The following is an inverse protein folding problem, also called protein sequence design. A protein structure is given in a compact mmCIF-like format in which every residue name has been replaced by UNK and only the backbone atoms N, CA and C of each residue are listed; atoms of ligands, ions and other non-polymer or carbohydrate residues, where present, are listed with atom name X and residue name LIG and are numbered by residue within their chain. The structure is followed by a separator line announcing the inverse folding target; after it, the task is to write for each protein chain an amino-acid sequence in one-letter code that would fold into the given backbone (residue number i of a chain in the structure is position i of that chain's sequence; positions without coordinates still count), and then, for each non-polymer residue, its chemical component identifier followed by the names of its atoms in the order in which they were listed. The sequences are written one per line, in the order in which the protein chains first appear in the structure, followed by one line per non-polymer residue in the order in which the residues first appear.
data_IF_715740808526
#
_entry.id   IF_715740808526
#
_cell.length_a   1.000
_cell.length_b   1.000
_cell.length_c   1.000
_cell.angle_alpha   90.00
_cell.angle_beta   90.00
_cell.angle_gamma   90.00
#
_symmetry.space_group_name_H-M   'P 1'
#
loop_
_entity.id
_entity.type
_entity.pdbx_description
1 polymer ?
#
# COMPACT_ATOMS: atom_id res chain seq x y z
N UNK A 1 14.29 -4.88 18.53
CA UNK A 1 13.10 -5.06 18.36
C UNK A 1 12.81 -3.65 17.47
N UNK A 2 12.76 -3.51 16.16
CA UNK A 2 12.17 -2.57 15.35
C UNK A 2 11.07 -1.97 15.06
N UNK A 3 10.23 -1.35 16.37
CA UNK A 3 8.79 -1.10 15.45
C UNK A 3 8.90 0.10 14.25
N UNK A 4 7.88 -0.34 13.56
CA UNK A 4 8.07 0.66 12.44
C UNK A 4 7.36 2.17 12.78
N UNK A 5 6.62 1.98 14.09
CA UNK A 5 6.70 3.20 14.43
C UNK A 5 7.69 3.94 14.94
N UNK A 6 9.00 3.61 15.36
CA UNK A 6 10.14 4.37 16.08
C UNK A 6 11.08 5.54 14.52
N UNK A 7 11.17 6.60 14.77
CA UNK A 7 11.52 7.55 14.28
C UNK A 7 12.89 7.32 13.55
N UNK A 8 13.83 5.93 14.20
CA UNK A 8 14.86 5.39 13.97
C UNK A 8 15.06 3.90 13.19
N UNK A 9 13.60 3.74 12.68
CA UNK A 9 12.72 2.37 11.79
C UNK A 9 13.71 2.14 10.89
N UNK A 10 14.64 3.15 10.16
CA UNK A 10 14.93 2.51 9.05
C UNK A 10 14.16 2.59 7.60
N UNK A 11 13.13 2.88 7.73
CA UNK A 11 12.29 2.87 6.73
C UNK A 11 12.08 4.13 5.94
N UNK A 12 13.11 5.04 6.09
CA UNK A 12 12.99 6.23 5.30
C UNK A 12 13.99 6.08 4.41
N UNK A 13 15.34 5.05 4.69
CA UNK A 13 15.35 4.75 3.61
C UNK A 13 14.88 3.86 2.15
N UNK A 14 13.91 3.31 2.30
CA UNK A 14 12.95 2.96 1.43
C UNK A 14 12.01 3.22 0.91
N UNK A 15 11.52 4.21 1.83
CA UNK A 15 10.33 5.24 1.60
C UNK A 15 10.83 6.67 2.63
N UNK A 16 10.49 7.52 1.25
CA UNK A 16 10.98 9.41 1.79
C UNK A 16 9.90 9.61 3.04
N UNK A 17 9.03 9.23 2.63
CA UNK A 17 7.71 9.64 3.48
C UNK A 17 7.94 9.01 5.17
N UNK A 18 8.57 7.96 5.30
CA UNK A 18 8.64 7.32 6.44
C UNK A 18 7.65 6.14 6.84
N UNK A 19 6.80 5.67 5.78
CA UNK A 19 5.47 5.19 5.80
C UNK A 19 5.84 3.54 6.09
N UNK A 20 5.23 2.74 5.83
CA UNK A 20 4.83 1.71 5.93
C UNK A 20 3.70 1.33 5.23
N UNK A 21 3.66 0.06 4.59
CA UNK A 21 4.70 -0.98 4.15
C UNK A 21 5.19 -0.04 3.07
N UNK A 22 6.03 -0.62 2.50
CA UNK A 22 7.22 -0.57 1.48
C UNK A 22 7.44 -1.90 0.55
N UNK A 23 7.04 -2.25 -0.71
CA UNK A 23 7.67 -3.19 -1.17
C UNK A 23 9.30 -3.18 -1.56
N UNK A 24 10.15 -4.17 -1.46
CA UNK A 24 11.33 -3.97 -2.52
C UNK A 24 11.78 -4.89 -3.43
N UNK A 25 12.32 -4.94 -4.38
CA UNK A 25 11.70 -6.00 -5.34
C UNK A 25 13.64 -6.78 -5.35
N UNK A 26 13.88 -7.82 -5.66
CA UNK A 26 14.71 -8.48 -6.29
C UNK A 26 16.20 -7.48 -6.62
N UNK A 27 15.77 -6.62 -7.76
CA UNK A 27 16.26 -5.58 -8.62
C UNK A 27 16.59 -4.40 -7.40
N UNK A 28 16.52 -4.45 -6.76
CA UNK A 28 16.05 -3.17 -5.04
C UNK A 28 15.67 -2.25 -5.54
N UNK A 29 14.19 -2.58 -6.38
CA UNK A 29 13.52 -1.15 -6.92
C UNK A 29 12.48 -0.92 -5.28
N UNK A 30 11.93 -0.09 -4.99
CA UNK A 30 11.08 0.64 -3.83
C UNK A 30 9.77 1.17 -4.12
N UNK A 31 8.97 -0.10 -3.82
CA UNK A 31 7.33 0.52 -3.80
C UNK A 31 6.04 0.46 -2.44
N UNK A 32 5.61 1.73 -2.99
CA UNK A 32 4.73 2.70 -1.39
C UNK A 32 3.74 3.52 -2.91
N UNK A 33 2.73 3.46 -2.04
CA UNK A 33 1.92 3.29 -0.66
C UNK A 33 1.20 2.24 -1.03
N UNK A 34 0.35 1.27 0.01
CA UNK A 34 -0.18 -0.06 0.03
C UNK A 34 -1.12 0.20 -1.38
N UNK A 35 -1.94 0.85 -2.09
CA UNK A 35 -2.46 0.83 -3.55
C UNK A 35 -1.64 0.73 -4.54
N UNK A 36 -0.73 1.38 -4.46
CA UNK A 36 0.73 0.88 -5.45
C UNK A 36 1.18 -0.42 -5.39
N UNK A 37 1.33 -1.10 -4.03
CA UNK A 37 2.32 -2.37 -4.13
C UNK A 37 0.77 -3.33 -4.43
N UNK A 38 -0.33 -2.86 -3.88
CA UNK A 38 -1.31 -3.85 -4.32
C UNK A 38 -1.38 -4.46 -6.15
N UNK A 39 -1.07 -2.79 -7.02
CA UNK A 39 -1.84 -3.05 -8.03
C UNK A 39 -0.16 -3.66 -9.17
N UNK A 40 1.29 -3.02 -8.26
CA UNK A 40 2.39 -3.87 -8.58
C UNK A 40 1.81 -5.60 -8.45
N UNK A 41 1.63 -6.36 -7.38
CA UNK A 41 1.30 -7.37 -7.40
C UNK A 41 -0.03 -8.20 -7.72
N UNK A 42 -0.49 -7.42 -8.62
CA UNK A 42 -2.09 -7.78 -9.40
C UNK A 42 -1.06 -7.63 -11.06
N UNK A 43 -0.69 -6.95 -11.23
CA UNK A 43 0.40 -6.91 -12.33
C UNK A 43 1.13 -8.09 -11.86
N UNK A 44 1.70 -8.76 -11.30
CA UNK A 44 2.95 -10.24 -11.42
C UNK A 44 1.69 -11.72 -11.78
N UNK A 45 0.08 -10.92 -12.04
CA UNK A 45 -0.99 -12.33 -12.58
C UNK A 45 -0.26 -13.43 -11.52
N UNK A 46 -0.31 -13.31 -10.03
CA UNK A 46 -0.33 -14.56 -9.35
C UNK A 46 -1.71 -14.87 -8.88
N UNK A 47 -1.76 -16.35 -8.79
CA UNK A 47 -3.31 -16.97 -8.37
C UNK A 47 -3.36 -17.05 -6.81
N UNK A 48 -4.43 -16.45 -6.36
CA UNK A 48 -5.59 -16.12 -7.24
C UNK A 48 -5.42 -14.28 -7.23
N UNK A 49 -6.02 -14.49 -8.47
CA UNK A 49 -5.92 -12.67 -8.71
C UNK A 49 -6.75 -12.11 -7.48
N UNK A 50 -6.09 -10.80 -7.37
CA UNK A 50 -7.01 -9.69 -6.03
C UNK A 50 -7.86 -9.47 -6.80
N UNK A 51 -7.95 -8.67 -8.32
CA UNK A 51 -9.36 -7.85 -8.82
C UNK A 51 -9.57 -8.96 -9.74
N UNK A 52 -11.08 -8.85 -10.10
CA UNK A 52 -11.98 -8.79 -11.15
C UNK A 52 -11.49 -8.48 -12.20
N UNK A 53 -11.08 -9.85 -13.55
CA UNK A 53 -10.74 -9.34 -14.50
C UNK A 53 -11.85 -8.48 -15.62
N UNK A 54 -12.97 -7.88 -15.33
CA UNK A 54 -13.87 -7.07 -15.67
C UNK A 54 -13.55 -5.52 -15.30
N UNK A 55 -13.03 -4.98 -15.55
CA UNK A 55 -12.54 -3.63 -15.77
C UNK A 55 -13.49 -2.43 -14.63
N UNK A 56 -14.77 -3.05 -15.00
CA UNK A 56 -15.40 -2.15 -14.14
C UNK A 56 -15.86 -2.16 -12.58
N UNK A 57 -15.74 -3.89 -12.30
CA UNK A 57 -15.86 -4.68 -11.07
C UNK A 57 -14.49 -4.42 -10.73
N UNK A 58 -13.60 -4.53 -11.25
CA UNK A 58 -12.14 -4.27 -10.88
C UNK A 58 -11.92 -2.75 -10.16
N UNK A 59 -13.15 -1.86 -10.82
CA UNK A 59 -13.01 -0.56 -10.72
C UNK A 59 -14.00 -0.06 -9.03
N UNK A 60 -14.84 -1.25 -9.09
CA UNK A 60 -15.62 -0.79 -7.63
C UNK A 60 -15.17 -1.45 -7.03
N UNK A 61 -13.84 -2.21 -6.98
CA UNK A 61 -13.31 -2.84 -5.54
C UNK A 61 -12.35 -1.64 -5.50
N UNK A 62 -11.37 -1.40 -5.94
CA UNK A 62 -10.67 -0.01 -5.81
C UNK A 62 -11.20 1.13 -5.14
N UNK A 63 -13.04 1.52 -5.58
CA UNK A 63 -13.81 2.53 -5.03
C UNK A 63 -13.89 1.91 -3.77
N UNK A 64 -14.05 0.78 -3.19
CA UNK A 64 -14.13 0.53 -2.04
C UNK A 64 -12.57 0.69 -0.97
N UNK A 65 -11.18 0.24 -1.51
CA UNK A 65 -10.03 0.56 -1.28
C UNK A 65 -9.97 2.27 -0.90
N UNK A 66 -10.32 2.73 -1.90
CA UNK A 66 -10.15 4.47 -1.57
C UNK A 66 -11.09 5.39 -0.24
N UNK A 67 -11.71 4.30 -0.57
CA UNK A 67 -12.96 4.65 0.65
C UNK A 67 -12.59 4.37 2.38
N UNK A 68 -11.88 2.97 2.35
CA UNK A 68 -11.01 2.48 3.37
C UNK A 68 -10.10 3.71 4.12
N UNK A 69 -9.55 3.59 2.81
CA UNK A 69 -7.91 5.22 3.21
C UNK A 69 -8.46 5.94 4.07
N UNK A 70 -9.55 6.53 3.13
CA UNK A 70 -10.03 7.59 3.18
C UNK A 70 -10.70 7.90 4.84
N UNK A 71 -11.17 7.17 5.57
CA UNK A 71 -11.37 6.67 6.65
C UNK A 71 -10.89 6.55 7.69
N UNK A 72 -9.10 5.78 7.27
CA UNK A 72 -8.25 5.77 8.02
C UNK A 72 -7.31 7.23 8.33
N UNK A 73 -7.60 8.30 6.96
CA UNK A 73 -6.58 9.31 6.90
C UNK A 73 -7.70 9.91 8.05
N UNK A 74 -8.71 10.02 7.63
CA UNK A 74 -10.01 10.51 8.75
C UNK A 74 -9.77 10.44 10.22
N UNK A 75 -9.77 9.20 10.70
CA UNK A 75 -9.02 9.20 12.26
C UNK A 75 -8.05 9.46 12.56
N UNK A 76 -6.78 9.49 11.73
CA UNK A 76 -5.36 10.20 12.04
C UNK A 76 -5.79 11.90 12.09
N UNK A 77 -6.22 12.43 11.47
CA UNK A 77 -6.62 13.51 11.88
C UNK A 77 -7.66 14.15 12.44
N UNK A 78 -8.99 13.41 13.31
CA UNK A 78 -9.75 13.15 14.28
C UNK A 78 -8.59 13.05 15.73
N UNK A 79 -7.93 12.84 15.68
CA UNK A 79 -7.00 12.04 17.02
C UNK A 79 -5.94 13.18 17.51
N UNK A 80 -5.47 14.13 16.59
CA UNK A 80 -4.51 15.32 16.56
C UNK A 80 -5.47 16.46 17.23
#
# INVERSE_FOLDING_TARGET
MNCPYNADNGVAQFNPLGKVPVLVTEEGECWFDSPIIAEYIELMNVAPAMLPRDPLESLRVRKIEALADGIMDAGLVSGA
#
